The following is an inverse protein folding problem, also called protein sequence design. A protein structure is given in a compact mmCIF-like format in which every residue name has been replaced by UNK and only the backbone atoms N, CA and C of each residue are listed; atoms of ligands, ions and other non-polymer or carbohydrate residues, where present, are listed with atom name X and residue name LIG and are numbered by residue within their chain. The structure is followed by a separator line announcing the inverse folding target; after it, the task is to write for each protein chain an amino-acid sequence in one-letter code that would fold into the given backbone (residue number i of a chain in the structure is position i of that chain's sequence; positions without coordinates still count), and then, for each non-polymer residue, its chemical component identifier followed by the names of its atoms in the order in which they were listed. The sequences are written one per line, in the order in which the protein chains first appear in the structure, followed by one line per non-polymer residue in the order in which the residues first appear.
data_IF_661393722015
#
_entry.id   IF_661393722015
#
_cell.length_a   1.000
_cell.length_b   1.000
_cell.length_c   1.000
_cell.angle_alpha   90.00
_cell.angle_beta   90.00
_cell.angle_gamma   90.00
#
_symmetry.space_group_name_H-M   'P 1'
#
loop_
_entity.id
_entity.type
_entity.pdbx_description
1 polymer ?
#
# COMPACT_ATOMS: atom_id res chain seq x y z
N UNK A 1 -15.80 -6.59 2.68
CA UNK A 1 -15.58 -5.25 2.71
C UNK A 1 -14.46 -5.01 2.83
N UNK A 2 -13.38 -4.49 2.18
CA UNK A 2 -11.91 -4.22 1.70
C UNK A 2 -11.88 -2.34 3.14
N UNK A 3 -10.91 -2.70 3.30
CA UNK A 3 -10.73 -1.55 4.43
C UNK A 3 -9.25 -0.97 3.92
N UNK A 4 -9.12 0.05 2.77
CA UNK A 4 -7.30 0.40 2.89
C UNK A 4 -7.60 1.54 3.35
N UNK A 5 -6.11 2.03 3.57
CA UNK A 5 -6.07 3.62 4.31
C UNK A 5 -4.18 3.21 3.98
N UNK A 6 -4.05 4.54 3.74
CA UNK A 6 -2.50 4.61 4.00
C UNK A 6 -1.83 5.85 5.01
N UNK A 7 -1.09 6.15 5.65
CA UNK A 7 -0.43 6.75 6.34
C UNK A 7 1.32 6.91 6.27
N UNK A 8 1.21 8.08 6.51
CA UNK A 8 2.72 8.57 6.15
C UNK A 8 3.09 8.69 7.49
N UNK A 9 4.79 8.39 7.89
CA UNK A 9 5.44 8.01 9.01
C UNK A 9 6.07 9.96 9.50
N UNK A 10 5.84 10.22 10.73
CA UNK A 10 6.50 11.72 11.34
C UNK A 10 7.84 11.35 10.97
N UNK A 11 8.03 12.17 10.51
CA UNK A 11 9.61 12.79 10.57
C UNK A 11 10.01 12.39 11.88
N UNK A 12 11.69 12.27 12.07
CA UNK A 12 12.04 12.19 13.54
C UNK A 12 12.11 11.30 14.26
N UNK A 13 10.80 10.31 14.08
CA UNK A 13 10.20 9.34 14.80
C UNK A 13 10.68 8.03 14.59
N UNK A 14 12.04 7.53 15.66
CA UNK A 14 12.49 6.34 15.85
C UNK A 14 11.16 4.93 16.34
N UNK A 15 11.19 4.04 15.46
CA UNK A 15 10.33 2.79 16.32
C UNK A 15 11.04 1.94 16.39
N UNK A 16 11.46 1.70 17.47
CA UNK A 16 12.58 0.69 18.31
C UNK A 16 11.91 -0.52 18.50
N UNK A 17 10.49 -0.78 18.85
CA UNK A 17 9.48 -1.64 19.25
C UNK A 17 8.17 -1.66 18.30
N UNK A 18 7.96 -2.81 17.79
CA UNK A 18 7.03 -3.45 17.10
C UNK A 18 5.95 -3.49 17.47
N UNK A 19 5.85 -4.07 19.16
CA UNK A 19 4.54 -4.55 19.71
C UNK A 19 4.08 -3.32 20.62
N UNK A 20 4.64 -2.17 20.36
CA UNK A 20 3.86 -1.21 21.12
C UNK A 20 3.16 -0.47 19.64
N UNK A 21 3.61 -0.49 18.35
CA UNK A 21 2.93 0.06 17.27
C UNK A 21 1.61 0.03 17.31
N UNK A 22 1.01 -1.03 17.35
CA UNK A 22 -0.63 -1.01 16.46
C UNK A 22 -1.57 -0.30 17.59
N UNK A 23 -1.22 -0.42 18.75
CA UNK A 23 -1.96 0.41 20.09
C UNK A 23 -1.53 1.87 20.29
N UNK A 24 -0.45 2.21 19.43
CA UNK A 24 -0.09 3.28 19.48
C UNK A 24 0.69 4.03 18.28
N UNK A 25 -0.25 3.64 17.14
CA UNK A 25 0.22 4.31 15.79
C UNK A 25 0.20 5.38 15.69
N UNK A 26 -1.19 6.55 16.24
CA UNK A 26 -0.81 7.52 16.17
C UNK A 26 0.04 8.52 16.58
N UNK A 27 1.13 7.95 17.36
CA UNK A 27 2.82 8.85 17.85
C UNK A 27 3.87 8.18 16.66
N UNK A 28 3.26 8.08 15.41
CA UNK A 28 4.49 7.33 14.75
C UNK A 28 3.61 7.87 13.26
N UNK A 29 2.55 7.42 12.95
CA UNK A 29 1.81 7.53 11.50
C UNK A 29 0.85 8.78 11.54
N UNK A 30 0.22 9.25 10.42
CA UNK A 30 -0.56 10.60 10.25
C UNK A 30 -1.33 9.65 8.83
N UNK A 31 -2.77 9.33 9.47
CA UNK A 31 -3.30 8.98 8.08
C UNK A 31 -3.60 10.35 6.78
N UNK A 32 -3.49 9.86 5.91
CA UNK A 32 -2.95 10.92 4.68
C UNK A 32 -3.91 11.70 4.22
N UNK A 33 -5.22 11.28 5.03
CA UNK A 33 -6.48 12.13 4.95
C UNK A 33 -6.83 13.67 6.07
N UNK A 34 -5.41 13.23 6.60
CA UNK A 34 -5.26 14.26 7.65
C UNK A 34 -4.58 15.57 7.34
N UNK A 35 -5.28 16.22 5.92
CA UNK A 35 -4.54 17.33 5.01
C UNK A 35 -3.61 18.41 5.81
N UNK A 36 -4.21 18.87 6.87
CA UNK A 36 -3.91 19.91 7.69
C UNK A 36 -2.30 18.99 8.49
N UNK A 37 -2.75 18.21 9.09
CA UNK A 37 -1.29 17.73 9.69
C UNK A 37 -0.08 17.03 8.80
N UNK A 38 -0.95 16.47 7.48
CA UNK A 38 -0.24 15.88 6.25
C UNK A 38 1.32 17.72 5.68
N UNK A 39 0.51 18.71 5.46
CA UNK A 39 0.75 19.81 5.33
C UNK A 39 1.75 20.73 6.15
N UNK A 40 2.03 20.53 7.99
CA UNK A 40 2.97 20.54 8.48
C UNK A 40 4.00 20.15 8.33
N UNK A 41 3.98 19.11 7.83
CA UNK A 41 5.17 17.76 8.38
C UNK A 41 6.07 18.05 6.95
N UNK A 42 5.15 18.02 5.62
CA UNK A 42 5.72 17.24 4.26
C UNK A 42 7.22 18.01 4.06
N UNK A 43 7.11 19.07 4.70
CA UNK A 43 8.50 19.89 3.97
C UNK A 43 10.05 19.23 4.93
N UNK A 44 9.96 18.70 5.58
CA UNK A 44 10.33 17.90 6.48
C UNK A 44 10.43 16.26 6.51
N UNK A 45 9.67 16.26 5.56
CA UNK A 45 10.05 14.88 4.55
C UNK A 45 10.67 14.46 3.51
N UNK A 46 11.88 14.10 3.42
CA UNK A 46 12.41 13.56 1.77
C UNK A 46 11.72 13.21 0.94
N UNK A 47 11.40 13.52 -0.46
CA UNK A 47 10.44 13.11 -1.47
C UNK A 47 10.94 11.36 -1.94
N UNK A 48 12.19 11.21 -1.89
CA UNK A 48 12.84 10.26 -2.40
C UNK A 48 12.51 8.90 -1.59
N UNK A 49 11.95 9.28 -0.17
CA UNK A 49 12.32 8.49 1.50
C UNK A 49 10.94 8.32 1.71
N UNK A 50 9.58 8.28 1.46
CA UNK A 50 8.34 8.79 2.03
C UNK A 50 8.16 7.54 2.79
N UNK A 51 8.73 7.45 3.98
CA UNK A 51 8.01 5.86 4.82
C UNK A 51 6.55 6.27 5.19
N UNK A 52 5.92 5.42 5.22
CA UNK A 52 4.28 5.22 5.29
C UNK A 52 3.77 3.98 5.92
N UNK A 53 2.39 3.23 5.81
CA UNK A 53 2.26 2.06 6.12
C UNK A 53 0.61 2.12 5.25
N UNK A 54 0.52 0.80 4.79
CA UNK A 54 -0.13 0.45 3.40
C UNK A 54 -1.53 -0.46 5.01
N UNK A 55 -2.26 -0.07 5.29
CA UNK A 55 -3.39 -0.62 5.89
C UNK A 55 -4.23 -1.61 5.14
N UNK A 56 -4.51 -2.61 5.46
CA UNK A 56 -5.42 -3.51 4.59
C UNK A 56 -6.07 -4.38 5.48
N UNK A 57 -7.06 -4.10 5.47
CA UNK A 57 -8.03 -5.36 6.15
C UNK A 57 -8.87 -6.07 5.33
N UNK A 58 -9.77 -7.35 5.79
CA UNK A 58 -11.18 -7.66 5.09
C UNK A 58 -11.85 -8.10 5.65
N UNK A 59 -13.18 -7.79 5.96
CA UNK A 59 -13.93 -8.32 6.85
C UNK A 59 -13.20 -8.74 8.45
N UNK A 60 -12.79 -7.48 8.78
CA UNK A 60 -12.19 -7.98 10.50
C UNK A 60 -10.96 -8.51 10.79
N UNK A 61 -10.47 -9.25 8.87
CA UNK A 61 -9.13 -9.76 8.92
C UNK A 61 -8.44 -8.65 8.68
N UNK A 62 -7.03 -8.47 10.10
CA UNK A 62 -6.00 -7.64 8.99
C UNK A 62 -4.91 -8.11 8.34
N UNK A 63 -4.94 -7.97 7.74
CA UNK A 63 -3.67 -8.48 6.15
C UNK A 63 -2.47 -7.50 6.65
N UNK A 64 -2.30 -6.53 6.56
CA UNK A 64 -1.41 -5.42 6.28
C UNK A 64 -1.72 -4.22 7.77
N UNK A 65 -0.77 -4.82 8.99
CA UNK A 65 -1.15 -3.44 10.01
C UNK A 65 0.14 -2.81 9.93
N UNK A 66 0.35 -1.55 11.18
CA UNK A 66 1.24 -0.88 11.36
C UNK A 66 2.70 -1.16 11.34
N UNK A 67 2.79 -2.35 11.82
CA UNK A 67 4.16 -3.41 11.44
C UNK A 67 5.06 -3.51 10.36
N UNK A 68 4.18 -3.72 9.36
CA UNK A 68 4.44 -3.16 7.65
C UNK A 68 4.49 -2.22 7.21
N UNK A 69 5.66 -1.18 7.87
CA UNK A 69 5.87 0.36 7.61
C UNK A 69 6.63 -0.17 6.46
N UNK A 70 6.74 0.85 5.08
CA UNK A 70 7.81 0.71 4.60
C UNK A 70 8.21 2.29 3.78
N UNK A 71 8.77 2.24 3.05
CA UNK A 71 8.51 3.28 1.73
C UNK A 71 7.73 3.04 0.61
N UNK A 72 6.76 4.18 1.28
CA UNK A 72 5.04 3.92 1.19
C UNK A 72 4.46 4.01 -0.29
N UNK A 73 5.54 4.99 -1.23
CA UNK A 73 5.20 5.13 -2.67
C UNK A 73 5.32 4.08 -3.61
N UNK A 74 7.11 3.58 -3.15
CA UNK A 74 7.71 2.68 -3.61
C UNK A 74 6.56 1.21 -3.45
N UNK A 75 5.97 1.15 -2.61
CA UNK A 75 5.55 0.14 -2.02
C UNK A 75 3.88 0.11 -2.51
N UNK A 76 3.23 1.23 -2.77
CA UNK A 76 2.02 1.14 -3.76
C UNK A 76 2.21 0.83 -5.37
N UNK A 77 3.39 1.41 -5.54
CA UNK A 77 4.17 1.24 -6.95
C UNK A 77 4.14 -0.30 -7.38
N UNK A 78 4.79 -0.98 -6.31
CA UNK A 78 5.10 -2.41 -6.31
C UNK A 78 3.83 -3.40 -6.22
N UNK A 79 2.56 -2.42 -5.55
CA UNK A 79 1.34 -3.33 -5.45
C UNK A 79 0.57 -3.18 -6.55
N UNK A 80 0.60 -1.80 -6.91
CA UNK A 80 0.51 -1.74 -8.50
C UNK A 80 1.07 -2.58 -9.72
N UNK A 81 2.34 -3.02 -9.97
CA UNK A 81 2.62 -3.42 -10.69
C UNK A 81 2.46 -5.19 -10.39
N UNK A 82 2.25 -5.61 -9.16
CA UNK A 82 2.23 -7.21 -8.48
C UNK A 82 0.54 -7.15 -8.85
N UNK A 83 -0.53 -6.65 -8.88
CA UNK A 83 -1.62 -6.52 -9.98
C UNK A 83 -1.52 -6.57 -11.34
N UNK A 84 -0.79 -5.85 -12.10
CA UNK A 84 -0.47 -6.18 -13.49
C UNK A 84 0.01 -7.21 -13.55
N UNK A 85 0.98 -7.75 -12.79
CA UNK A 85 1.80 -8.91 -13.29
C UNK A 85 0.55 -10.53 -12.93
N UNK A 86 -0.16 -10.51 -12.05
CA UNK A 86 -0.98 -11.35 -11.36
C UNK A 86 -2.26 -11.42 -12.85
N UNK A 87 -2.37 -9.99 -13.15
CA UNK A 87 -3.33 -10.46 -14.23
C UNK A 87 -2.85 -10.94 -15.35
N UNK A 88 -1.69 -11.05 -15.50
CA UNK A 88 -1.39 -11.61 -17.37
C UNK A 88 -0.82 -12.53 -16.61
N UNK A 89 -0.19 -13.34 -15.14
CA UNK A 89 0.52 -14.14 -15.15
C UNK A 89 -0.36 -15.44 -13.70
N UNK A 90 0.18 -16.96 -13.93
CA UNK A 90 -0.64 -17.69 -12.85
C UNK A 90 -0.44 -17.31 -11.59
N UNK A 91 1.02 -16.58 -10.72
CA UNK A 91 1.06 -16.07 -9.64
C UNK A 91 2.53 -14.75 -10.45
N UNK A 92 2.42 -13.96 -9.41
CA UNK A 92 3.29 -12.96 -9.21
C UNK A 92 3.84 -12.83 -7.60
N UNK A 93 5.16 -11.81 -7.29
CA UNK A 93 5.42 -11.79 -6.37
C UNK A 93 6.40 -10.99 -6.05
N UNK A 94 6.58 -9.82 -4.93
CA UNK A 94 7.51 -9.00 -4.96
C UNK A 94 7.99 -8.13 -3.32
N UNK A 95 9.13 -7.82 -2.97
CA UNK A 95 9.34 -7.82 -1.88
C UNK A 95 9.40 -6.67 -1.59
N UNK A 96 8.76 -6.08 -0.21
CA UNK A 96 9.05 -4.90 0.37
C UNK A 96 10.37 -4.02 0.09
N UNK A 97 10.18 -2.79 -0.51
CA UNK A 97 11.25 -2.04 -0.60
C UNK A 97 12.59 -1.84 0.36
N UNK A 98 12.23 -2.08 1.36
CA UNK A 98 13.40 -1.80 2.55
C UNK A 98 13.18 -2.99 3.76
N UNK A 99 12.05 -3.85 4.52
CA UNK A 99 11.88 -4.52 5.14
C UNK A 99 11.87 -6.10 3.89
N UNK A 100 12.37 -7.39 5.16
CA UNK A 100 12.70 -8.32 3.80
C UNK A 100 11.09 -9.05 4.06
N UNK A 101 10.11 -8.74 3.37
CA UNK A 101 8.86 -9.01 3.75
C UNK A 101 8.60 -9.20 1.67
N UNK A 102 7.97 -10.22 1.78
CA UNK A 102 7.56 -10.84 0.31
C UNK A 102 5.71 -10.53 0.28
N UNK A 103 5.31 -9.93 -0.39
CA UNK A 103 4.42 -10.04 -1.06
C UNK A 103 3.74 -11.34 -2.42
N UNK A 104 2.96 -12.36 -2.25
CA UNK A 104 2.32 -12.83 -3.33
C UNK A 104 1.00 -13.06 -3.46
N UNK A 105 0.69 -12.87 -4.60
CA UNK A 105 -0.89 -13.14 -5.30
C UNK A 105 -0.65 -14.11 -6.25
N UNK A 106 -1.48 -15.12 -6.04
CA UNK A 106 -1.70 -16.26 -7.00
C UNK A 106 -3.15 -16.44 -7.20
N UNK A 107 -3.34 -16.49 -8.24
CA UNK A 107 -4.99 -16.85 -8.92
C UNK A 107 -5.47 -18.22 -8.61
N UNK A 108 -6.57 -18.40 -7.98
CA UNK A 108 -7.18 -19.72 -7.85
C UNK A 108 -8.14 -20.19 -8.60
N UNK A 109 -8.78 -18.94 -9.30
CA UNK A 109 -10.03 -18.91 -10.15
C UNK A 109 -10.22 -17.85 -11.06
N UNK A 110 -10.87 -17.85 -11.93
CA UNK A 110 -11.21 -16.46 -12.55
C UNK A 110 -11.95 -15.22 -11.26
N UNK A 111 -12.40 -15.87 -10.64
CA UNK A 111 -12.87 -15.18 -9.10
C UNK A 111 -12.41 -14.95 -7.81
N UNK A 112 -10.96 -15.83 -7.93
CA UNK A 112 -10.31 -15.51 -6.33
C UNK A 112 -8.93 -15.94 -6.77
N UNK A 113 -8.35 -14.46 -5.99
CA UNK A 113 -6.82 -15.05 -5.55
C UNK A 113 -6.54 -14.66 -4.35
N UNK A 114 -5.18 -15.84 -3.84
CA UNK A 114 -4.89 -15.73 -2.50
C UNK A 114 -3.55 -14.62 -2.53
N UNK A 115 -3.99 -14.16 -1.52
CA UNK A 115 -3.01 -12.85 -1.13
C UNK A 115 -2.54 -13.78 -0.35
N UNK A 116 -1.09 -13.91 -0.15
CA UNK A 116 0.06 -14.12 0.70
C UNK A 116 1.05 -12.68 0.85
N UNK A 117 1.19 -12.61 2.04
CA UNK A 117 2.63 -12.36 3.08
C UNK A 117 3.43 -13.39 3.47
N UNK A 118 4.54 -12.94 3.63
CA UNK A 118 5.85 -13.71 4.06
C UNK A 118 6.76 -12.56 4.94
N UNK A 119 6.50 -12.70 6.45
CA UNK A 119 7.44 -12.05 7.11
C UNK A 119 7.93 -12.54 7.90
N UNK A 120 7.96 -12.54 9.65
CA UNK A 120 8.46 -13.56 10.42
C UNK A 120 7.41 -14.82 10.97
N UNK A 121 6.61 -14.35 10.59
CA UNK A 121 5.31 -15.36 9.82
C UNK A 121 3.97 -15.34 8.34
N UNK A 122 3.83 -16.12 8.41
CA UNK A 122 3.14 -16.02 7.06
C UNK A 122 1.74 -15.74 7.18
N UNK A 123 1.10 -14.91 6.72
CA UNK A 123 -0.40 -14.73 6.76
C UNK A 123 -0.66 -15.22 5.44
N UNK A 124 -1.55 -16.17 5.09
CA UNK A 124 -2.76 -16.22 3.37
C UNK A 124 -4.28 -15.92 3.97
N UNK A 125 -4.57 -15.38 2.71
CA UNK A 125 -6.17 -15.04 2.60
C UNK A 125 -6.66 -15.44 1.25
N UNK A 126 -7.79 -16.08 0.74
CA UNK A 126 -8.43 -15.94 -0.23
C UNK A 126 -9.35 -14.80 -0.37
N UNK A 127 -9.01 -14.15 -1.33
CA UNK A 127 -9.92 -12.85 -1.57
C UNK A 127 -10.79 -13.19 -2.88
N UNK A 128 -11.88 -12.43 -2.71
CA UNK A 128 -12.80 -12.11 -3.84
C UNK A 128 -12.15 -10.95 -4.98
N UNK A 129 -11.26 -11.64 -6.32
CA UNK A 129 -10.10 -10.93 -6.69
C UNK A 129 -10.36 -9.41 -7.61
N UNK A 130 -11.89 -9.46 -8.15
CA UNK A 130 -12.03 -8.29 -9.24
C UNK A 130 -12.27 -7.37 -7.52
N UNK A 131 -13.01 -7.75 -6.49
CA UNK A 131 -13.36 -6.27 -5.63
C UNK A 131 -11.98 -6.20 -4.78
N UNK A 132 -10.88 -6.90 -4.63
CA UNK A 132 -9.84 -7.00 -3.77
C UNK A 132 -9.09 -5.54 -5.22
N UNK A 133 -8.85 -6.16 -6.46
CA UNK A 133 -7.81 -5.56 -6.92
C UNK A 133 -8.23 -4.13 -7.45
N UNK A 134 -9.85 -4.23 -7.82
CA UNK A 134 -10.43 -2.74 -8.02
C UNK A 134 -10.00 -2.03 -6.80
N UNK A 135 -10.47 -2.22 -5.55
CA UNK A 135 -10.18 -1.38 -4.50
C UNK A 135 -8.77 -0.75 -4.14
N UNK A 136 -7.90 -1.91 -4.53
CA UNK A 136 -6.53 -1.94 -4.72
C UNK A 136 -6.18 -0.56 -5.30
N UNK A 137 -6.72 -0.95 -6.56
CA UNK A 137 -6.28 0.19 -7.25
C UNK A 137 -6.77 1.94 -7.34
N UNK A 138 -8.24 1.77 -6.72
CA UNK A 138 -8.91 2.86 -6.25
C UNK A 138 -7.51 3.49 -5.16
N UNK A 139 -7.57 3.01 -4.05
CA UNK A 139 -6.57 3.46 -2.66
C UNK A 139 -5.19 3.66 -3.45
N UNK A 140 -5.05 3.45 -4.27
CA UNK A 140 -3.50 3.29 -4.74
C UNK A 140 -4.05 5.08 -5.48
N UNK A 141 -4.64 4.99 -6.69
CA UNK A 141 -4.98 5.98 -7.48
C UNK A 141 -4.87 7.24 -6.34
N UNK A 142 -5.72 7.40 -5.32
CA UNK A 142 -5.89 8.26 -3.89
C UNK A 142 -4.86 8.75 -3.73
N UNK A 143 -4.23 7.46 -3.31
CA UNK A 143 -2.90 7.99 -2.40
C UNK A 143 -1.73 8.85 -3.38
N UNK A 144 -1.31 8.15 -4.80
CA UNK A 144 -0.46 8.98 -5.69
C UNK A 144 -0.90 10.79 -5.65
N UNK A 145 -2.36 10.94 -5.97
CA UNK A 145 -3.15 12.04 -5.97
C UNK A 145 -3.03 13.10 -5.45
N UNK A 146 -3.02 12.57 -3.80
CA UNK A 146 -3.19 13.37 -2.29
C UNK A 146 -1.41 13.52 -2.39
N UNK A 147 -0.73 12.45 -2.32
CA UNK A 147 0.53 12.83 -2.19
C UNK A 147 1.56 13.58 -3.01
N UNK A 148 1.11 13.78 -5.00
CA UNK A 148 1.53 14.95 -5.67
C UNK A 148 0.94 16.30 -5.00
N UNK A 149 -0.38 16.30 -4.61
CA UNK A 149 -1.07 17.48 -4.14
C UNK A 149 -0.06 17.91 -2.60
N UNK A 150 0.58 16.87 -1.96
CA UNK A 150 1.63 17.49 -1.00
C UNK A 150 2.52 18.21 -1.28
N UNK A 151 3.42 16.94 -2.26
CA UNK A 151 5.25 17.09 -2.38
C UNK A 151 4.89 17.94 -3.53
N UNK A 152 3.96 17.94 -4.63
CA UNK A 152 3.99 19.10 -5.64
C UNK A 152 5.23 18.43 -6.65
N UNK A 153 5.98 19.54 -7.48
CA UNK A 153 6.89 18.94 -8.00
C UNK A 153 8.27 18.03 -7.94
N UNK A 154 8.33 17.89 -6.34
CA UNK A 154 9.38 16.69 -5.90
C UNK A 154 8.86 15.37 -6.09
N UNK A 155 7.35 14.94 -6.46
CA UNK A 155 7.30 13.88 -6.94
C UNK A 155 6.37 13.60 -8.26
N UNK A 156 6.55 12.89 -9.30
CA UNK A 156 5.77 12.61 -10.10
C UNK A 156 5.55 11.04 -10.58
N UNK A 157 4.10 10.78 -10.17
CA UNK A 157 3.53 9.26 -10.62
C UNK A 157 2.47 9.00 -11.42
N UNK A 158 2.95 10.14 -12.53
CA UNK A 158 2.48 9.98 -13.95
C UNK A 158 1.96 8.51 -14.40
N UNK A 159 3.52 7.84 -14.27
CA UNK A 159 3.10 6.12 -14.99
C UNK A 159 2.54 5.84 -13.96
N UNK A 160 2.53 5.66 -13.07
CA UNK A 160 1.51 4.42 -11.94
C UNK A 160 0.16 4.98 -11.95
N UNK A 161 -0.09 6.08 -12.20
CA UNK A 161 -1.69 6.57 -12.51
C UNK A 161 -1.74 6.47 -13.94
N UNK A 162 -1.06 6.50 -14.62
CA UNK A 162 -1.54 5.78 -16.67
C UNK A 162 -1.71 3.85 -16.13
N UNK A 163 -0.59 3.61 -15.72
CA UNK A 163 -1.06 1.95 -15.27
C UNK A 163 -1.76 1.67 -14.47
N UNK A 164 -2.40 2.60 -13.39
CA UNK A 164 -3.79 2.08 -12.98
C UNK A 164 -4.89 2.69 -13.70
N UNK A 165 -5.07 3.47 -14.60
CA UNK A 165 -6.38 3.44 -15.52
C UNK A 165 -6.39 2.76 -16.37
N UNK A 166 -5.29 1.82 -17.02
CA UNK A 166 -5.22 0.87 -18.10
C UNK A 166 -5.78 -0.34 -17.54
N UNK A 167 -5.36 -0.73 -16.20
CA UNK A 167 -5.39 -2.12 -14.92
C UNK A 167 -7.04 -1.90 -14.35
N UNK A 168 -7.61 -0.50 -14.62
CA UNK A 168 -9.12 -0.40 -14.16
C UNK A 168 -9.98 -0.73 -15.65
N UNK A 169 -9.41 -0.02 -16.43
CA UNK A 169 -9.95 -0.85 -17.61
C UNK A 169 -9.97 -2.21 -17.94
N UNK A 170 -8.88 -3.08 -17.82
CA UNK A 170 -8.89 -4.02 -18.22
C UNK A 170 -9.75 -5.03 -16.93
N UNK A 171 -10.21 -4.65 -15.85
CA UNK A 171 -10.87 -4.87 -14.74
C UNK A 171 -12.32 -5.20 -15.34
N UNK A 172 -12.68 -3.82 -15.96
CA UNK A 172 -14.30 -3.41 -16.34
C UNK A 172 -14.44 -4.43 -17.93
N UNK A 173 -14.10 -5.33 -18.29
CA UNK A 173 -14.06 -6.12 -19.36
C UNK A 173 -14.68 -7.64 -18.94
#
# INVERSE_FOLDING_TARGET
MFNISSYIKYPNKLIEDLSIINNNYNRFFIELDDENTIKTIVKDIESEYIEGVIYLEYNGTILMDFTYWDIIDQLWAYLVNLVNDTLNNQEAEVYFPDQPIKLKLKNLSNNLVLFTIESTTTTQLTLPKNEFFEMLLESANEFFLKVQGYFGCKVDYSYELELINKLKNKLAQ
#
